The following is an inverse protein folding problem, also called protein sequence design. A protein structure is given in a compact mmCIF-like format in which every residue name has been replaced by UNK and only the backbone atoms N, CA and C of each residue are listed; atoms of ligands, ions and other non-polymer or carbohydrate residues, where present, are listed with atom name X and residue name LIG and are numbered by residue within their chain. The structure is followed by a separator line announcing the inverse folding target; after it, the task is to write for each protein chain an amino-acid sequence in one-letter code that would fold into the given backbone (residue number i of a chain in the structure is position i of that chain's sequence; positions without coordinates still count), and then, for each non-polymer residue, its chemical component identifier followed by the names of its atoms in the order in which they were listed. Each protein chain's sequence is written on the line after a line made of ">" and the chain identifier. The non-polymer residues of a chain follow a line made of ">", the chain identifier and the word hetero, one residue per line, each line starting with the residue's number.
data_IF_519609443304
#
_entry.id   IF_519609443304
#
_cell.length_a   1.000
_cell.length_b   1.000
_cell.length_c   1.000
_cell.angle_alpha   90.00
_cell.angle_beta   90.00
_cell.angle_gamma   90.00
#
_symmetry.space_group_name_H-M   'P 1'
#
loop_
_entity.id
_entity.type
_entity.pdbx_description
1 polymer ?
#
# COMPACT_ATOMS: atom_id res chain seq x y z
N UNK A 1 -9.05 13.25 31.18
CA UNK A 1 -8.23 12.58 29.47
C UNK A 1 -8.91 11.93 28.56
N UNK A 2 -9.43 10.23 29.50
CA UNK A 2 -9.32 9.08 29.07
C UNK A 2 -11.35 9.13 28.33
N UNK A 3 -11.75 9.58 29.14
CA UNK A 3 -13.22 9.34 29.36
C UNK A 3 -14.23 10.52 28.78
N UNK A 4 -13.44 12.01 28.17
CA UNK A 4 -13.72 13.14 27.19
C UNK A 4 -12.75 12.99 26.96
N UNK A 5 -12.29 12.48 25.95
CA UNK A 5 -11.17 12.19 24.67
C UNK A 5 -11.83 13.14 23.57
N UNK A 6 -13.14 12.99 23.03
CA UNK A 6 -13.34 13.90 22.10
C UNK A 6 -13.96 15.50 22.84
N UNK A 7 -14.12 15.64 23.97
CA UNK A 7 -14.17 17.05 24.31
C UNK A 7 -13.23 18.02 24.65
N UNK A 8 -11.82 17.27 25.22
CA UNK A 8 -11.14 17.54 25.90
C UNK A 8 -9.46 17.03 25.01
N UNK A 9 -9.94 15.43 25.14
CA UNK A 9 -8.43 15.17 25.40
C UNK A 9 -7.61 15.14 24.40
N UNK A 10 -8.39 15.04 23.35
CA UNK A 10 -8.02 15.00 21.99
C UNK A 10 -7.38 16.26 21.06
N UNK A 11 -8.39 17.33 21.81
CA UNK A 11 -7.70 18.75 21.66
C UNK A 11 -6.40 19.33 22.42
N UNK A 12 -6.49 18.73 23.70
CA UNK A 12 -4.93 18.66 24.28
C UNK A 12 -3.82 18.29 23.67
N UNK A 13 -3.98 16.86 23.37
CA UNK A 13 -3.01 16.27 22.45
C UNK A 13 -2.90 17.13 21.38
N UNK A 14 -3.60 17.19 20.29
CA UNK A 14 -3.07 18.29 19.13
C UNK A 14 -2.27 20.03 19.84
N UNK A 15 -2.71 20.34 20.75
CA UNK A 15 -1.97 21.36 21.16
C UNK A 15 -0.27 21.23 21.30
N UNK A 16 -0.28 19.73 22.50
CA UNK A 16 1.10 19.43 23.07
C UNK A 16 2.01 19.15 21.51
N UNK A 17 0.95 18.44 20.56
CA UNK A 17 1.98 17.92 19.36
C UNK A 17 2.41 18.99 18.56
N UNK A 18 1.28 20.08 18.41
CA UNK A 18 1.57 21.76 18.23
C UNK A 18 3.07 22.12 18.38
N UNK A 19 3.03 22.49 19.89
CA UNK A 19 4.04 23.08 20.83
C UNK A 19 5.33 22.07 20.03
N UNK A 20 5.69 21.27 20.30
CA UNK A 20 6.56 19.79 20.03
C UNK A 20 7.03 20.22 18.61
N UNK A 21 6.60 20.43 17.48
CA UNK A 21 6.67 20.45 16.04
C UNK A 21 6.92 22.06 16.11
N UNK A 22 6.65 22.88 16.63
CA UNK A 22 7.12 24.35 16.27
C UNK A 22 8.41 24.45 17.07
N UNK A 23 8.73 24.10 18.43
CA UNK A 23 9.70 23.68 18.78
C UNK A 23 10.96 23.42 17.78
N UNK A 24 10.47 22.24 17.47
CA UNK A 24 11.59 21.20 16.39
C UNK A 24 12.18 21.95 15.53
N UNK A 25 11.25 22.53 14.68
CA UNK A 25 10.67 23.58 13.46
C UNK A 25 11.77 24.44 13.78
N UNK A 26 11.54 25.66 14.80
CA UNK A 26 12.30 26.56 15.57
C UNK A 26 13.97 26.27 15.53
N UNK A 27 14.48 24.99 16.10
CA UNK A 27 16.00 24.43 15.81
C UNK A 27 16.76 24.03 14.61
N UNK A 28 15.73 23.03 13.67
CA UNK A 28 16.39 22.21 12.79
C UNK A 28 15.59 22.46 11.38
N UNK A 29 14.65 23.26 11.44
CA UNK A 29 13.78 23.46 10.13
C UNK A 29 13.20 22.71 9.64
N UNK A 30 13.41 21.69 10.20
CA UNK A 30 12.07 19.77 9.99
C UNK A 30 12.29 18.98 11.39
N UNK A 31 11.52 18.44 11.57
CA UNK A 31 10.95 17.59 12.56
C UNK A 31 11.45 16.36 12.65
N UNK A 32 12.99 16.95 13.87
CA UNK A 32 13.63 15.43 13.73
C UNK A 32 13.57 14.30 14.50
N UNK A 33 14.23 13.13 14.96
CA UNK A 33 14.03 11.87 15.25
C UNK A 33 13.67 12.11 17.00
N UNK A 34 14.52 13.28 17.48
CA UNK A 34 14.22 13.97 18.97
C UNK A 34 13.32 14.33 18.97
N UNK A 35 12.09 15.59 18.03
CA UNK A 35 10.94 15.82 18.21
C UNK A 35 9.82 14.48 18.08
N UNK A 36 10.10 13.65 17.46
CA UNK A 36 9.37 12.14 17.52
C UNK A 36 9.52 11.42 18.52
N UNK A 37 10.43 11.53 19.15
CA UNK A 37 10.29 10.63 20.77
C UNK A 37 10.35 11.77 21.64
N UNK A 38 10.23 12.94 21.58
CA UNK A 38 9.31 14.06 22.22
C UNK A 38 7.73 13.50 22.31
N UNK A 39 7.61 13.61 21.30
CA UNK A 39 5.63 13.35 20.58
C UNK A 39 5.12 11.93 21.76
N UNK A 40 5.86 11.13 21.64
CA UNK A 40 6.14 9.53 22.27
C UNK A 40 5.40 9.73 23.62
N UNK A 41 6.40 10.64 23.67
CA UNK A 41 6.37 10.90 25.77
C UNK A 41 5.56 11.75 26.01
N UNK A 42 4.29 12.02 25.47
CA UNK A 42 3.90 13.29 25.47
C UNK A 42 2.77 12.38 26.37
N UNK A 43 1.78 13.08 27.93
CA UNK A 43 0.93 12.44 28.03
C UNK A 43 -0.81 12.22 27.39
N UNK A 44 -0.64 12.18 26.12
CA UNK A 44 -1.46 12.63 25.41
C UNK A 44 -1.40 11.01 24.05
N UNK A 45 -0.01 11.00 23.89
CA UNK A 45 0.67 10.04 23.44
C UNK A 45 0.23 8.77 23.86
N UNK A 46 0.78 8.74 25.17
CA UNK A 46 1.15 7.63 26.36
C UNK A 46 -0.95 7.09 26.46
N UNK A 47 -1.64 8.01 26.27
CA UNK A 47 -3.21 7.59 26.70
C UNK A 47 -3.49 6.84 25.04
N UNK A 48 -3.49 7.50 23.80
CA UNK A 48 -3.31 6.82 22.55
C UNK A 48 -3.11 5.22 22.58
N UNK A 49 -1.63 5.61 22.99
CA UNK A 49 -1.03 4.12 22.59
C UNK A 49 -1.63 2.95 23.92
N UNK A 50 -1.88 3.14 24.91
CA UNK A 50 -2.34 2.15 25.56
C UNK A 50 -3.79 1.81 25.48
N UNK A 51 -4.40 2.75 24.50
CA UNK A 51 -5.62 2.18 23.70
C UNK A 51 -5.38 1.76 22.82
N UNK A 52 -4.54 2.56 21.88
CA UNK A 52 -4.05 0.99 20.74
C UNK A 52 -4.26 -0.05 21.04
N UNK A 53 -3.13 -0.60 22.07
CA UNK A 53 -2.62 -1.67 22.92
C UNK A 53 -4.49 -2.36 23.16
N UNK A 54 -5.22 -1.63 24.28
CA UNK A 54 -6.18 -2.20 24.49
C UNK A 54 -7.11 -3.30 23.80
N UNK A 55 -6.86 -2.42 22.43
CA UNK A 55 -7.89 -2.83 20.85
C UNK A 55 -7.28 -3.69 20.38
N UNK A 56 -5.52 -4.15 20.64
CA UNK A 56 -5.38 -4.58 19.55
C UNK A 56 -5.51 -6.15 20.10
N UNK A 57 -5.48 -5.95 21.70
CA UNK A 57 -5.35 -7.23 22.43
C UNK A 57 -7.03 -8.06 22.35
N UNK A 58 -7.56 -6.81 22.34
CA UNK A 58 -9.73 -7.50 22.31
C UNK A 58 -9.67 -8.03 20.74
N UNK A 59 -8.60 -7.27 19.98
CA UNK A 59 -8.82 -7.87 18.41
C UNK A 59 -8.15 -9.32 18.12
N UNK A 60 -7.11 -9.59 18.51
CA UNK A 60 -6.65 -10.86 18.51
C UNK A 60 -6.92 -11.78 19.60
N UNK A 61 -8.00 -11.27 20.33
CA UNK A 61 -8.69 -12.57 20.89
C UNK A 61 -9.35 -12.80 20.14
N UNK A 62 -10.53 -11.89 19.98
CA UNK A 62 -11.82 -12.17 18.78
C UNK A 62 -11.33 -12.88 17.59
N UNK A 63 -10.45 -12.51 17.30
CA UNK A 63 -9.38 -13.43 15.76
C UNK A 63 -9.30 -14.38 16.76
N UNK A 64 -8.56 -15.15 17.57
CA UNK A 64 -7.99 -16.57 18.16
C UNK A 64 -9.39 -17.14 18.36
N UNK A 65 -10.33 -16.65 18.89
CA UNK A 65 -11.72 -17.16 18.66
C UNK A 65 -12.77 -17.85 17.95
N UNK A 66 -12.07 -17.41 16.73
CA UNK A 66 -12.52 -17.74 15.24
C UNK A 66 -12.16 -18.89 14.98
N UNK A 67 -10.81 -19.60 15.07
CA UNK A 67 -10.50 -21.01 15.08
C UNK A 67 -10.22 -21.42 13.39
N UNK A 68 -10.29 -20.42 12.92
CA UNK A 68 -9.64 -20.40 11.36
C UNK A 68 -7.93 -19.74 10.62
N UNK A 69 -7.54 -20.66 9.97
CA UNK A 69 -6.37 -20.13 9.79
C UNK A 69 -6.46 -18.95 9.24
N UNK A 70 -6.85 -18.25 9.01
CA UNK A 70 -6.90 -16.96 8.16
C UNK A 70 -6.63 -15.93 9.35
N UNK A 71 -7.63 -16.04 10.48
CA UNK A 71 -8.06 -15.47 11.53
C UNK A 71 -6.56 -15.25 12.77
N UNK A 72 -6.15 -16.95 12.40
CA UNK A 72 -4.94 -16.94 13.43
C UNK A 72 -3.45 -16.04 12.80
N UNK A 73 -3.14 -16.08 11.65
CA UNK A 73 -2.52 -15.38 10.89
C UNK A 73 -2.65 -14.01 11.24
N UNK A 74 -3.89 -13.56 10.93
CA UNK A 74 -3.87 -12.25 11.52
C UNK A 74 -3.79 -11.57 12.82
N UNK A 75 -3.98 -12.79 13.32
CA UNK A 75 -3.94 -12.47 14.74
C UNK A 75 -2.23 -12.38 15.47
N UNK A 76 -1.24 -13.32 14.63
CA UNK A 76 0.09 -13.04 14.88
C UNK A 76 0.59 -11.81 14.03
N UNK A 77 0.21 -11.82 12.93
CA UNK A 77 0.47 -10.36 12.59
C UNK A 77 0.29 -9.56 13.03
N UNK A 78 -0.62 -9.04 13.79
CA UNK A 78 -1.15 -7.89 14.68
C UNK A 78 -0.08 -8.18 15.75
N UNK A 79 0.32 -9.34 16.46
CA UNK A 79 1.26 -9.41 18.08
C UNK A 79 1.94 -8.24 18.44
N UNK A 80 1.76 -7.97 19.40
CA UNK A 80 1.98 -6.73 20.38
C UNK A 80 3.91 -6.40 20.29
N UNK A 81 4.19 -5.87 21.60
CA UNK A 81 5.35 -5.11 21.70
C UNK A 81 6.61 -6.37 21.58
N UNK A 82 7.67 -5.13 21.37
CA UNK A 82 9.30 -5.95 20.50
C UNK A 82 9.52 -7.45 21.25
N UNK A 83 9.15 -8.07 22.52
CA UNK A 83 9.26 -9.38 23.18
C UNK A 83 8.40 -10.11 22.57
N UNK A 84 7.01 -9.84 22.36
CA UNK A 84 5.96 -10.35 21.91
C UNK A 84 5.99 -10.59 20.57
N UNK A 85 6.60 -9.89 19.89
CA UNK A 85 6.39 -10.24 18.05
C UNK A 85 7.52 -10.70 18.05
N UNK A 86 8.70 -11.56 18.66
CA UNK A 86 9.40 -12.29 17.57
C UNK A 86 8.43 -13.41 17.68
N UNK A 87 7.92 -14.08 19.07
CA UNK A 87 7.03 -14.95 19.34
C UNK A 87 6.11 -15.15 18.33
N UNK A 88 5.37 -13.75 17.92
CA UNK A 88 4.13 -13.44 16.92
C UNK A 88 4.47 -14.07 15.86
N UNK A 89 5.68 -13.18 15.52
CA UNK A 89 6.40 -13.69 13.95
C UNK A 89 6.65 -15.16 13.83
N UNK A 90 7.53 -16.16 14.81
CA UNK A 90 7.51 -17.24 15.01
C UNK A 90 6.11 -18.29 14.09
N UNK A 91 5.30 -17.97 15.30
CA UNK A 91 4.40 -18.47 15.34
C UNK A 91 3.46 -17.97 13.93
N UNK A 92 3.89 -17.22 13.33
CA UNK A 92 3.25 -16.90 11.78
C UNK A 92 3.99 -17.41 10.82
N UNK A 93 5.35 -17.54 10.97
CA UNK A 93 6.09 -18.51 10.40
C UNK A 93 6.01 -19.73 10.20
N UNK A 94 5.06 -20.39 11.42
CA UNK A 94 5.07 -21.62 11.33
C UNK A 94 4.15 -22.41 11.02
N UNK A 95 2.85 -20.89 11.36
CA UNK A 95 1.88 -21.27 10.74
C UNK A 95 1.53 -21.60 8.83
N UNK A 96 2.62 -20.33 8.31
CA UNK A 96 2.47 -20.97 6.78
C UNK A 96 3.80 -21.59 6.34
N UNK A 97 4.25 -22.32 7.67
CA UNK A 97 4.60 -23.76 6.75
C UNK A 97 3.63 -25.09 6.37
N UNK A 98 2.82 -24.82 7.00
CA UNK A 98 1.66 -25.88 7.00
C UNK A 98 -0.01 -25.39 6.31
N UNK A 99 -0.22 -23.71 6.32
CA UNK A 99 -1.42 -23.67 5.88
C UNK A 99 -1.34 -23.82 4.00
N UNK A 100 -2.15 -24.11 3.44
CA UNK A 100 -2.54 -24.34 1.92
C UNK A 100 -2.85 -22.93 1.40
N UNK A 101 -3.53 -21.73 2.80
CA UNK A 101 -3.86 -20.47 2.32
C UNK A 101 -2.90 -19.82 1.89
N UNK A 102 -3.04 -19.51 1.00
CA UNK A 102 -1.65 -18.33 0.21
C UNK A 102 -1.99 -16.84 0.89
N UNK A 103 -3.46 -16.34 1.73
CA UNK A 103 -2.93 -15.28 2.30
C UNK A 103 -1.72 -15.48 3.63
N UNK A 104 -1.94 -16.57 4.40
CA UNK A 104 -0.83 -17.10 5.43
C UNK A 104 0.36 -17.01 5.02
N UNK A 105 0.91 -17.71 4.31
CA UNK A 105 1.88 -17.54 3.56
C UNK A 105 2.00 -15.91 2.97
N UNK A 106 1.02 -15.13 2.22
CA UNK A 106 1.51 -13.39 2.14
C UNK A 106 1.73 -12.82 3.25
N UNK A 107 1.12 -13.05 4.45
CA UNK A 107 1.45 -12.51 5.27
C UNK A 107 2.81 -12.86 6.47
N UNK A 108 2.74 -13.97 5.89
CA UNK A 108 4.38 -14.37 6.69
C UNK A 108 5.75 -14.16 6.43
N UNK A 109 5.74 -13.31 5.02
CA UNK A 109 6.97 -13.17 4.14
C UNK A 109 6.93 -11.82 4.71
N UNK A 110 6.03 -10.83 4.97
CA UNK A 110 5.86 -9.54 5.39
C UNK A 110 6.69 -9.17 6.54
N UNK A 111 6.71 -10.73 7.50
CA UNK A 111 7.01 -10.40 8.75
C UNK A 111 8.05 -11.75 8.76
N UNK A 112 9.60 -11.49 8.26
CA UNK A 112 10.24 -12.34 8.41
C UNK A 112 11.22 -12.21 9.88
N UNK A 113 11.43 -13.42 10.24
CA UNK A 113 12.78 -13.31 11.08
C UNK A 113 12.99 -12.60 11.43
N UNK A 114 14.32 -12.48 12.60
CA UNK A 114 15.44 -11.49 12.73
C UNK A 114 17.13 -12.83 12.41
N UNK A 115 17.77 -13.27 12.08
CA UNK A 115 18.48 -14.07 11.83
C UNK A 115 18.42 -14.40 13.29
N UNK A 116 18.47 -15.80 13.37
CA UNK A 116 18.70 -16.85 14.56
C UNK A 116 17.50 -16.87 14.98
N UNK A 117 16.33 -15.94 14.96
CA UNK A 117 14.92 -15.78 15.82
C UNK A 117 14.05 -17.23 15.38
N UNK A 118 13.53 -17.63 13.93
CA UNK A 118 13.04 -18.48 13.79
C UNK A 118 13.49 -19.13 12.27
N UNK A 119 12.64 -20.13 11.98
CA UNK A 119 12.74 -20.30 10.52
C UNK A 119 11.43 -19.51 9.59
N UNK A 120 12.29 -18.69 8.45
CA UNK A 120 11.68 -17.88 7.52
C UNK A 120 10.76 -18.96 6.49
N UNK A 121 9.93 -18.74 5.87
CA UNK A 121 9.19 -19.38 4.86
C UNK A 121 9.84 -18.99 3.60
N UNK A 122 10.52 -19.79 2.52
CA UNK A 122 10.85 -19.23 1.29
C UNK A 122 9.80 -18.29 0.40
N UNK A 123 10.09 -17.43 -0.20
CA UNK A 123 9.47 -16.72 -1.18
C UNK A 123 8.89 -17.80 -2.45
N UNK A 124 9.86 -18.81 -2.65
CA UNK A 124 9.47 -19.50 -3.84
C UNK A 124 8.10 -20.51 -3.41
N UNK A 125 7.82 -20.71 -1.97
CA UNK A 125 6.70 -21.35 -1.75
C UNK A 125 5.41 -20.44 -2.06
N UNK A 126 5.09 -19.70 -1.84
CA UNK A 126 3.72 -18.48 -2.41
C UNK A 126 4.04 -18.19 -4.07
N UNK A 127 4.81 -18.56 -5.27
CA UNK A 127 4.72 -18.83 -6.12
C UNK A 127 4.30 -20.10 -6.43
N UNK A 128 4.47 -21.01 -5.82
CA UNK A 128 3.97 -22.52 -5.82
C UNK A 128 2.66 -22.54 -5.73
N UNK A 129 2.02 -21.89 -4.65
CA UNK A 129 0.71 -21.38 -4.07
C UNK A 129 0.15 -20.89 -5.11
N UNK A 130 0.40 -20.34 -5.64
CA UNK A 130 -0.26 -18.78 -6.92
C UNK A 130 0.45 -18.71 -7.90
N UNK A 131 0.36 -20.14 -8.32
CA UNK A 131 1.42 -19.10 -9.73
C UNK A 131 0.62 -18.03 -11.19
N UNK A 132 -0.86 -18.38 -10.42
CA UNK A 132 -1.53 -16.97 -10.92
C UNK A 132 -1.66 -15.42 -10.22
N UNK A 133 -0.85 -15.49 -9.56
CA UNK A 133 -0.86 -13.92 -8.67
C UNK A 133 0.81 -12.94 -8.89
N UNK A 134 0.57 -12.09 -9.73
CA UNK A 134 2.04 -11.57 -9.96
C UNK A 134 2.26 -11.00 -8.86
N UNK A 135 1.94 -11.20 -7.44
CA UNK A 135 2.75 -10.34 -6.23
C UNK A 135 3.84 -11.85 -5.72
N UNK A 136 3.32 -13.17 -5.83
CA UNK A 136 3.62 -14.32 -5.70
C UNK A 136 5.51 -14.13 -6.19
N UNK A 137 5.34 -13.63 -7.51
CA UNK A 137 6.12 -14.23 -7.92
C UNK A 137 7.71 -12.46 -8.03
N UNK A 138 6.78 -11.85 -7.76
CA UNK A 138 7.41 -10.37 -7.62
C UNK A 138 8.05 -10.67 -5.94
N UNK A 139 7.73 -11.25 -5.32
CA UNK A 139 8.06 -11.57 -3.90
C UNK A 139 9.36 -12.67 -4.13
N UNK A 140 9.32 -13.50 -4.84
CA UNK A 140 10.12 -14.44 -4.98
C UNK A 140 11.90 -13.14 -5.73
N UNK A 141 11.71 -12.37 -6.89
CA UNK A 141 12.52 -11.62 -7.41
C UNK A 141 12.85 -10.85 -6.52
N UNK A 142 12.43 -10.44 -5.20
CA UNK A 142 12.88 -9.48 -4.14
C UNK A 142 13.66 -10.30 -2.86
N UNK A 143 13.76 -11.60 -3.01
CA UNK A 143 14.22 -11.78 -2.28
C UNK A 143 15.69 -12.13 -1.87
N UNK A 144 16.82 -12.06 -0.80
CA UNK A 144 17.66 -12.32 -0.76
C UNK A 144 18.30 -13.59 -2.22
N UNK A 145 19.12 -13.05 -2.83
CA UNK A 145 19.30 -13.93 -3.80
C UNK A 145 18.56 -13.80 -5.30
N UNK A 146 17.32 -13.25 -5.34
CA UNK A 146 16.56 -13.11 -6.34
C UNK A 146 17.17 -11.57 -7.24
N UNK A 147 17.58 -10.32 -6.44
CA UNK A 147 17.89 -9.29 -6.92
C UNK A 147 19.27 -9.24 -7.81
N UNK A 148 19.84 -10.31 -7.63
CA UNK A 148 21.26 -10.45 -7.77
C UNK A 148 21.60 -11.38 -8.75
N UNK A 149 20.47 -12.48 -8.73
CA UNK A 149 20.85 -13.56 -10.09
C UNK A 149 19.65 -13.44 -11.60
N UNK A 150 20.29 -13.45 -12.58
CA UNK A 150 19.36 -12.57 -13.84
C UNK A 150 18.93 -14.01 -14.30
N UNK A 151 19.09 -15.03 -13.83
CA UNK A 151 18.45 -16.25 -14.63
C UNK A 151 17.00 -16.47 -13.48
N UNK A 152 17.13 -16.60 -12.56
CA UNK A 152 15.70 -16.13 -11.31
C UNK A 152 15.46 -15.06 -11.77
N UNK A 153 15.47 -13.81 -11.87
CA UNK A 153 15.10 -12.73 -12.68
C UNK A 153 14.41 -12.54 -13.96
N UNK A 154 14.74 -13.88 -14.71
CA UNK A 154 14.32 -14.15 -16.38
C UNK A 154 13.07 -15.77 -16.28
N UNK A 155 13.22 -16.21 -15.48
CA UNK A 155 12.70 -17.28 -15.07
C UNK A 155 11.43 -16.90 -14.16
N UNK A 156 11.41 -15.73 -13.37
CA UNK A 156 10.10 -15.16 -12.78
C UNK A 156 9.19 -14.66 -13.74
N UNK A 157 10.31 -13.73 -14.61
CA UNK A 157 9.18 -12.84 -15.59
C UNK A 157 8.70 -13.41 -16.63
N UNK A 158 8.94 -14.80 -17.13
CA UNK A 158 8.39 -15.39 -18.72
C UNK A 158 7.20 -16.00 -17.46
N UNK A 159 7.62 -16.55 -16.21
CA UNK A 159 6.44 -17.29 -15.34
C UNK A 159 5.27 -16.21 -15.10
N UNK A 160 5.82 -14.78 -14.33
CA UNK A 160 4.61 -14.18 -14.81
C UNK A 160 3.86 -13.59 -16.36
N UNK A 161 4.72 -13.71 -17.14
CA UNK A 161 3.94 -13.12 -18.54
C UNK A 161 3.32 -14.44 -19.07
N UNK A 162 3.51 -16.04 -18.45
CA UNK A 162 2.76 -17.00 -19.04
C UNK A 162 1.63 -17.51 -18.10
N UNK A 163 1.89 -17.39 -17.06
CA UNK A 163 0.88 -17.38 -15.79
C UNK A 163 -0.09 -16.92 -15.34
N UNK A 164 0.29 -14.98 -14.86
CA UNK A 164 -0.13 -14.61 -13.74
C UNK A 164 -1.62 -14.43 -14.63
N UNK A 165 -2.33 -14.05 -13.72
CA UNK A 165 -3.79 -13.50 -14.14
C UNK A 165 -4.62 -12.30 -13.27
N UNK A 166 -3.86 -12.18 -12.12
CA UNK A 166 -4.46 -11.27 -11.26
C UNK A 166 -2.61 -11.06 -10.43
N UNK A 167 -3.13 -9.69 -9.56
CA UNK A 167 -2.16 -9.17 -8.95
C UNK A 167 -2.78 -8.93 -7.74
N UNK A 168 -2.16 -9.39 -6.41
CA UNK A 168 -2.89 -9.52 -4.86
C UNK A 168 -1.86 -9.89 -3.89
N UNK A 169 -1.88 -8.75 -3.12
CA UNK A 169 -0.83 -8.29 -1.95
C UNK A 169 -1.40 -9.19 -0.77
N UNK A 170 -2.63 -9.59 -0.83
CA UNK A 170 -3.70 -9.88 0.49
C UNK A 170 -4.21 -8.20 1.34
N UNK A 171 -3.55 -7.81 0.96
CA UNK A 171 -4.04 -6.51 2.19
C UNK A 171 -5.34 -5.87 1.98
N UNK A 172 -6.22 -6.40 0.98
CA UNK A 172 -7.95 -5.87 0.83
C UNK A 172 -8.58 -7.06 1.81
N UNK A 173 -8.10 -8.17 1.96
CA UNK A 173 -8.25 -9.70 2.46
C UNK A 173 -8.25 -9.07 3.93
N UNK A 174 -6.61 -8.81 4.19
CA UNK A 174 -6.23 -8.39 5.39
C UNK A 174 -7.00 -7.23 6.02
N UNK A 175 -7.32 -6.21 5.49
CA UNK A 175 -8.26 -5.16 6.12
C UNK A 175 -9.82 -5.73 6.37
N UNK A 176 -10.18 -6.26 5.21
CA UNK A 176 -11.65 -6.88 5.69
C UNK A 176 -11.84 -7.91 6.83
N UNK A 177 -10.53 -8.66 7.47
CA UNK A 177 -10.91 -9.48 8.36
C UNK A 177 -10.78 -7.80 9.62
N UNK A 178 -9.69 -7.11 9.59
CA UNK A 178 -9.86 -6.19 10.98
C UNK A 178 -11.20 -5.09 10.25
N UNK A 179 -12.03 -4.98 9.60
CA UNK A 179 -13.25 -4.27 9.16
C UNK A 179 -14.26 -5.22 10.10
N UNK A 180 -14.13 -6.83 9.84
CA UNK A 180 -15.29 -7.48 10.47
C UNK A 180 -15.49 -7.89 12.05
N UNK A 181 -14.47 -7.12 12.69
CA UNK A 181 -13.77 -7.23 13.93
C UNK A 181 -15.19 -6.59 14.57
N UNK A 182 -15.13 -7.22 15.96
CA UNK A 182 -16.20 -6.09 16.99
C UNK A 182 -15.37 -4.12 16.83
N UNK A 183 -16.46 -3.63 16.12
CA UNK A 183 -16.25 -2.23 16.52
C UNK A 183 -16.67 -1.19 17.78
N UNK A 184 -16.23 0.13 17.86
CA UNK A 184 -17.05 0.54 18.69
C UNK A 184 -17.70 1.72 17.99
N UNK A 185 -18.80 1.95 17.29
CA UNK A 185 -19.48 2.63 17.07
C UNK A 185 -20.11 3.75 17.28
N UNK A 186 -19.35 4.45 18.45
CA UNK A 186 -19.38 5.57 19.19
C UNK A 186 -18.32 6.37 19.11
N UNK A 187 -18.03 7.60 18.55
CA UNK A 187 -16.73 8.57 18.51
C UNK A 187 -16.51 8.39 20.08
N UNK A 188 -15.27 7.92 20.17
CA UNK A 188 -14.24 8.30 21.10
C UNK A 188 -12.90 7.92 21.36
N UNK A 189 -11.83 7.64 22.18
CA UNK A 189 -10.63 7.14 22.27
C UNK A 189 -10.81 5.89 21.47
N UNK A 190 -11.61 4.79 21.92
CA UNK A 190 -11.34 3.26 21.33
C UNK A 190 -11.88 3.48 19.95
N UNK A 191 -12.81 4.08 19.47
CA UNK A 191 -12.78 4.51 17.63
C UNK A 191 -11.33 5.05 17.12
N UNK A 192 -11.25 6.05 17.70
CA UNK A 192 -9.40 6.76 17.26
C UNK A 192 -8.69 5.64 17.26
N UNK A 193 -8.56 4.56 18.21
CA UNK A 193 -7.58 3.38 18.56
C UNK A 193 -7.64 2.47 17.16
N UNK A 194 -8.90 1.94 17.18
CA UNK A 194 -9.29 1.16 16.22
C UNK A 194 -8.55 1.85 14.88
N UNK A 195 -9.29 2.85 14.34
CA UNK A 195 -8.83 3.51 13.33
C UNK A 195 -7.36 3.52 13.00
N UNK A 196 -6.56 3.88 14.06
CA UNK A 196 -5.08 4.28 13.97
C UNK A 196 -4.57 2.74 13.63
N UNK A 197 -4.96 1.61 14.42
CA UNK A 197 -4.77 0.30 14.29
C UNK A 197 -5.00 -0.06 13.15
N UNK A 198 -6.33 0.15 12.15
CA UNK A 198 -6.23 0.13 10.64
C UNK A 198 -5.51 0.29 9.52
N UNK A 199 -5.59 1.98 10.17
CA UNK A 199 -4.40 2.89 9.15
C UNK A 199 -3.32 2.80 9.55
N UNK A 200 -2.65 1.96 10.41
CA UNK A 200 -1.02 2.03 10.95
C UNK A 200 -1.35 0.87 10.05
N UNK A 201 -1.60 -0.49 10.20
CA UNK A 201 -1.05 -1.26 9.98
C UNK A 201 -1.50 -1.39 8.20
N UNK A 202 -2.19 -0.94 7.62
CA UNK A 202 -2.04 -0.44 6.17
C UNK A 202 -0.98 0.25 5.47
N UNK A 203 -0.10 1.46 6.31
CA UNK A 203 0.51 2.06 6.29
C UNK A 203 1.68 1.26 6.31
N UNK A 204 2.17 0.47 7.21
CA UNK A 204 2.73 -0.42 7.81
C UNK A 204 2.98 -1.58 6.48
N UNK A 205 2.20 -1.75 5.53
CA UNK A 205 2.16 -2.86 5.01
C UNK A 205 3.29 -2.50 3.67
N UNK A 206 3.69 -3.78 3.35
CA UNK A 206 4.85 -3.84 2.54
C UNK A 206 4.48 -3.17 0.80
N UNK A 207 4.57 -2.05 0.80
CA UNK A 207 4.15 -1.66 -0.68
C UNK A 207 5.01 -2.53 -1.47
N UNK A 208 4.26 -3.23 -2.62
CA UNK A 208 4.73 -3.97 -3.56
C UNK A 208 6.04 -3.43 -4.30
N UNK A 209 7.64 -4.08 -3.97
CA UNK A 209 8.11 -3.46 -4.65
C UNK A 209 8.62 -4.47 -6.08
N UNK A 210 7.66 -3.32 -7.09
CA UNK A 210 7.85 -3.58 -8.23
C UNK A 210 8.82 -3.07 -8.58
N UNK A 211 10.22 -2.35 -8.00
CA UNK A 211 11.09 -1.98 -8.52
C UNK A 211 12.06 -3.40 -9.63
N UNK A 212 12.54 -4.31 -8.97
CA UNK A 212 12.84 -5.81 -9.79
C UNK A 212 12.14 -5.61 -11.20
N UNK A 213 10.46 -5.50 -11.25
CA UNK A 213 10.44 -5.69 -12.69
C UNK A 213 10.66 -4.73 -13.42
N UNK A 214 10.64 -3.30 -12.99
CA UNK A 214 10.81 -1.79 -13.69
C UNK A 214 12.48 -2.01 -14.12
N UNK A 215 13.14 -2.85 -13.06
CA UNK A 215 14.41 -3.11 -13.92
C UNK A 215 14.92 -4.35 -14.40
N UNK A 216 14.51 -5.19 -14.64
CA UNK A 216 14.21 -6.46 -15.71
C UNK A 216 13.38 -5.51 -16.90
N UNK A 217 12.68 -4.85 -17.19
CA UNK A 217 11.93 -4.05 -17.85
C UNK A 217 12.90 -3.33 -18.55
N UNK A 218 13.28 -2.71 -18.10
CA UNK A 218 14.15 -1.59 -18.48
C UNK A 218 15.29 -1.71 -19.06
N UNK A 219 16.28 -3.27 -18.66
CA UNK A 219 17.66 -3.35 -19.11
C UNK A 219 17.31 -4.47 -20.42
N UNK A 220 16.35 -4.88 -20.36
CA UNK A 220 15.55 -6.22 -21.60
C UNK A 220 14.72 -5.48 -22.48
N UNK A 221 14.23 -4.62 -23.15
CA UNK A 221 13.53 -4.03 -23.40
C UNK A 221 13.91 -4.23 -25.35
N UNK A 222 15.21 -3.98 -25.46
CA UNK A 222 16.24 -4.28 -26.51
C UNK A 222 15.76 -6.14 -27.24
N UNK A 223 15.77 -6.68 -26.04
CA UNK A 223 15.41 -8.07 -26.62
C UNK A 223 14.02 -8.47 -26.67
N UNK A 224 13.65 -9.31 -27.73
CA UNK A 224 12.56 -9.33 -28.16
C UNK A 224 11.13 -10.14 -27.56
N UNK A 225 12.14 -11.34 -26.74
CA UNK A 225 11.33 -11.82 -25.71
C UNK A 225 11.21 -10.97 -24.74
N UNK A 226 11.93 -10.58 -23.96
CA UNK A 226 11.95 -9.54 -22.34
C UNK A 226 10.99 -8.45 -22.88
N UNK A 227 11.10 -7.69 -24.02
CA UNK A 227 9.91 -6.75 -24.03
C UNK A 227 8.55 -7.30 -24.25
N UNK A 228 8.64 -8.45 -25.10
CA UNK A 228 7.02 -9.07 -25.23
C UNK A 228 6.53 -9.32 -23.60
N UNK A 229 7.21 -10.25 -22.80
CA UNK A 229 6.99 -10.67 -21.58
C UNK A 229 6.56 -9.06 -20.53
N UNK A 230 7.40 -8.02 -20.81
CA UNK A 230 7.16 -6.81 -19.98
C UNK A 230 5.88 -5.81 -20.54
N UNK A 231 5.40 -6.40 -22.02
CA UNK A 231 4.00 -5.87 -22.52
C UNK A 231 3.18 -6.12 -21.82
N UNK A 232 3.23 -7.90 -22.47
CA UNK A 232 2.20 -8.27 -21.47
C UNK A 232 1.72 -8.69 -20.31
N UNK A 233 2.75 -7.74 -19.07
CA UNK A 233 2.55 -7.62 -17.64
C UNK A 233 2.09 -6.24 -17.75
N UNK A 234 2.82 -5.55 -18.34
CA UNK A 234 2.02 -4.09 -18.30
C UNK A 234 0.44 -4.48 -18.53
N UNK A 235 -0.02 -4.76 -19.99
CA UNK A 235 -1.66 -5.29 -19.68
C UNK A 235 -1.95 -5.53 -18.57
N UNK A 236 -1.58 -6.67 -18.02
CA UNK A 236 -1.98 -7.63 -16.46
C UNK A 236 -2.28 -6.56 -15.56
N UNK A 237 -1.24 -5.90 -14.99
CA UNK A 237 -0.79 -5.06 -14.19
C UNK A 237 -2.46 -3.87 -14.26
N UNK A 238 -2.45 -3.29 -15.85
CA UNK A 238 -3.62 -2.17 -16.17
C UNK A 238 -5.06 -2.78 -15.88
N UNK A 239 -5.27 -4.30 -15.91
CA UNK A 239 -6.05 -4.37 -15.33
C UNK A 239 -6.79 -5.22 -13.52
N UNK A 240 -5.63 -4.39 -12.91
CA UNK A 240 -5.95 -5.09 -11.57
C UNK A 240 -6.49 -3.66 -10.64
N UNK A 241 -6.72 -3.72 -9.76
CA UNK A 241 -7.89 -2.55 -8.99
C UNK A 241 -6.93 -1.33 -8.49
N UNK A 242 -5.70 -1.83 -8.00
CA UNK A 242 -4.96 -0.38 -7.88
C UNK A 242 -4.26 0.51 -8.24
N UNK A 243 -4.65 1.73 -7.94
CA UNK A 243 -3.75 2.69 -8.71
C UNK A 243 -2.79 2.86 -8.64
N UNK A 244 -1.80 1.76 -7.79
CA UNK A 244 -0.11 1.85 -7.91
C UNK A 244 0.34 0.96 -8.86
N UNK A 245 -0.59 -0.01 -9.10
CA UNK A 245 -0.51 -1.52 -10.39
C UNK A 245 -0.32 -0.76 -11.54
N UNK A 246 -2.06 0.14 -11.92
CA UNK A 246 -1.85 0.82 -13.08
C UNK A 246 -0.60 1.90 -13.52
N UNK A 247 -0.49 2.72 -12.57
CA UNK A 247 0.76 3.76 -12.48
C UNK A 247 2.34 2.99 -12.90
N UNK A 248 2.49 1.60 -12.36
CA UNK A 248 3.23 0.64 -13.06
C UNK A 248 2.93 -0.06 -14.30
N UNK A 249 1.81 -0.39 -15.07
CA UNK A 249 1.47 -0.88 -16.27
C UNK A 249 1.76 0.81 -17.05
N UNK A 250 1.77 1.93 -17.06
CA UNK A 250 1.89 3.07 -17.93
C UNK A 250 3.25 3.34 -17.66
N UNK A 251 4.28 3.01 -16.36
CA UNK A 251 5.35 3.07 -16.23
C UNK A 251 6.34 2.06 -17.18
N UNK A 252 5.73 0.91 -17.19
CA UNK A 252 6.63 -0.01 -18.39
C UNK A 252 6.35 0.57 -19.84
N UNK A 253 5.25 0.77 -20.11
CA UNK A 253 4.07 1.41 -21.94
C UNK A 253 4.86 2.48 -22.07
N UNK A 254 5.45 3.32 -21.09
CA UNK A 254 6.02 4.99 -21.28
C UNK A 254 7.56 4.01 -22.04
N UNK A 255 8.19 2.90 -21.34
CA UNK A 255 9.43 2.61 -21.97
C UNK A 255 9.35 1.84 -23.20
N UNK A 256 8.61 0.92 -23.29
CA UNK A 256 8.28 0.27 -24.54
C UNK A 256 7.99 1.05 -25.63
N UNK A 257 7.08 2.56 -25.29
CA UNK A 257 7.12 3.56 -26.44
C UNK A 257 8.07 4.00 -26.62
N UNK A 258 8.64 4.36 -26.04
CA UNK A 258 9.93 5.55 -26.08
C UNK A 258 10.83 4.31 -27.08
N UNK A 259 10.85 3.21 -26.91
CA UNK A 259 11.89 2.34 -27.88
C UNK A 259 10.99 2.06 -29.31
N UNK A 260 9.55 2.07 -28.96
CA UNK A 260 8.43 1.37 -30.57
C UNK A 260 7.47 2.79 -30.23
N UNK A 261 7.37 3.89 -31.30
CA UNK A 261 6.68 4.56 -31.33
C UNK A 261 5.39 4.31 -31.89
N UNK A 262 4.90 3.37 -32.35
CA UNK A 262 4.04 2.74 -32.60
C UNK A 262 2.73 1.99 -31.69
N UNK A 263 3.73 1.60 -30.63
CA UNK A 263 2.92 1.18 -29.23
C UNK A 263 2.06 2.32 -28.82
N UNK A 264 2.15 3.34 -28.94
CA UNK A 264 1.35 4.50 -28.04
C UNK A 264 -0.38 4.45 -28.63
N UNK A 265 -0.74 4.06 -29.85
CA UNK A 265 -1.86 4.24 -29.97
C UNK A 265 -2.88 3.12 -29.25
N UNK A 266 -2.23 2.10 -28.74
CA UNK A 266 -2.92 1.10 -27.81
C UNK A 266 -2.84 2.09 -26.27
N UNK A 267 -1.93 2.33 -25.88
CA UNK A 267 -2.31 3.23 -24.38
C UNK A 267 -2.58 4.62 -24.39
N UNK A 268 -3.30 5.59 -25.30
CA UNK A 268 -3.16 6.49 -25.01
C UNK A 268 -4.68 6.68 -24.71
N UNK A 269 -5.60 6.08 -24.54
CA UNK A 269 -6.88 5.45 -24.13
C UNK A 269 -7.23 5.15 -22.47
N UNK A 270 -5.68 4.64 -22.55
CA UNK A 270 -5.20 4.20 -20.78
C UNK A 270 -4.83 5.41 -19.94
N UNK A 271 -3.69 5.76 -20.57
CA UNK A 271 -3.07 7.03 -20.10
C UNK A 271 -4.26 8.12 -19.79
N UNK A 272 -5.41 8.47 -20.84
CA UNK A 272 -6.19 9.35 -20.22
C UNK A 272 -7.08 9.18 -19.14
N UNK A 273 -7.29 7.89 -19.03
CA UNK A 273 -8.05 6.80 -17.71
C UNK A 273 -7.64 7.83 -16.49
N UNK A 274 -6.10 7.29 -16.80
CA UNK A 274 -5.31 7.37 -15.36
C UNK A 274 -5.05 8.50 -15.42
N UNK A 275 -4.62 9.36 -16.17
CA UNK A 275 -4.57 10.68 -16.12
C UNK A 275 -5.95 11.82 -15.25
N UNK A 276 -7.04 11.49 -15.92
CA UNK A 276 -7.95 12.18 -14.83
C UNK A 276 -8.34 11.12 -13.63
N UNK A 277 -8.62 10.22 -13.35
CA UNK A 277 -8.44 9.86 -12.15
C UNK A 277 -6.99 10.24 -11.16
N UNK A 278 -5.91 10.21 -11.58
CA UNK A 278 -5.22 11.13 -11.10
C UNK A 278 -5.40 12.70 -10.69
N UNK A 279 -5.94 13.49 -11.75
CA UNK A 279 -6.22 14.68 -11.41
C UNK A 279 -7.33 14.79 -10.40
N UNK A 280 -8.33 14.05 -10.57
CA UNK A 280 -9.55 14.01 -9.28
C UNK A 280 -8.85 13.40 -8.32
N UNK A 281 -8.06 12.89 -8.02
CA UNK A 281 -7.72 12.34 -6.32
C UNK A 281 -6.83 13.66 -5.80
N UNK A 282 -5.93 13.95 -6.76
CA UNK A 282 -5.31 15.05 -6.19
C UNK A 282 -6.09 16.26 -5.95
N UNK A 283 -7.18 16.73 -6.32
CA UNK A 283 -7.73 17.98 -6.28
C UNK A 283 -8.81 17.49 -5.31
N UNK A 284 -9.05 16.50 -5.08
CA UNK A 284 -9.78 15.56 -3.98
C UNK A 284 -9.00 16.53 -2.48
N UNK A 285 -7.66 15.75 -2.49
CA UNK A 285 -6.85 16.33 -1.93
C UNK A 285 -6.61 17.42 -0.75
N UNK A 286 -6.00 18.30 -2.40
CA UNK A 286 -6.34 19.57 -2.36
C UNK A 286 -7.13 20.44 -1.58
N UNK A 287 -8.97 19.70 -1.65
CA UNK A 287 -10.00 20.11 -1.45
C UNK A 287 -10.44 19.54 0.38
N UNK A 288 -9.14 18.58 1.24
CA UNK A 288 -9.31 18.31 1.95
C UNK A 288 -8.64 19.69 2.98
N UNK A 289 -9.49 19.93 3.92
CA UNK A 289 -8.88 21.10 4.60
C UNK A 289 -8.00 20.27 5.46
N UNK A 290 -6.85 20.11 5.43
CA UNK A 290 -5.91 19.43 6.29
C UNK A 290 -5.51 20.20 7.58
N UNK A 291 -6.31 21.12 7.94
CA UNK A 291 -6.08 21.87 9.00
C UNK A 291 -7.82 22.22 9.54
N UNK A 292 -8.41 21.40 9.98
CA UNK A 292 -9.85 21.11 10.13
C UNK A 292 -9.89 22.08 11.05
N UNK A 293 -11.01 23.60 11.39
CA UNK A 293 -10.99 24.14 11.94
C UNK A 293 -11.23 23.28 13.42
N UNK A 294 -10.25 24.73 14.46
CA UNK A 294 -10.47 24.11 16.12
C UNK A 294 -11.94 23.86 16.95
N UNK A 295 -12.82 23.78 15.58
CA UNK A 295 -14.56 23.74 16.53
C UNK A 295 -14.78 22.47 16.14
N UNK A 296 -14.27 21.38 14.83
CA UNK A 296 -14.79 20.20 14.37
C UNK A 296 -14.00 19.34 15.31
N UNK A 297 -14.82 18.54 16.04
CA UNK A 297 -14.61 17.66 16.99
C UNK A 297 -13.56 16.18 16.77
N UNK A 298 -12.34 16.13 17.00
CA UNK A 298 -11.55 15.31 16.67
C UNK A 298 -11.48 14.11 16.53
N UNK A 299 -12.77 13.48 17.53
CA UNK A 299 -13.57 12.26 17.01
C UNK A 299 -14.40 12.43 16.06
N UNK A 300 -14.81 13.04 15.31
CA UNK A 300 -16.34 13.24 14.13
C UNK A 300 -15.89 12.52 13.57
N UNK A 301 -14.85 13.01 12.14
CA UNK A 301 -14.31 12.09 10.91
C UNK A 301 -14.09 10.30 10.91
N UNK A 302 -14.03 9.67 12.27
CA UNK A 302 -13.22 8.36 12.38
C UNK A 302 -14.61 7.41 11.90
N UNK A 303 -15.83 7.82 12.23
CA UNK A 303 -16.88 6.92 11.53
C UNK A 303 -17.62 6.98 9.96
N UNK A 304 -16.96 8.00 8.80
CA UNK A 304 -17.09 8.18 8.17
C UNK A 304 -16.07 7.33 7.08
N UNK A 305 -14.94 7.89 7.86
CA UNK A 305 -13.18 7.20 7.23
C UNK A 305 -13.50 5.77 7.18
N UNK A 306 -13.89 5.00 8.46
CA UNK A 306 -14.47 3.88 8.82
C UNK A 306 -15.12 3.43 7.56
N UNK A 307 -16.49 4.10 7.40
CA UNK A 307 -17.53 3.57 6.39
C UNK A 307 -16.64 3.39 4.53
N UNK A 308 -15.81 4.72 4.45
CA UNK A 308 -15.33 4.54 3.23
C UNK A 308 -14.13 3.85 3.44
N UNK A 309 -13.61 3.41 4.46
CA UNK A 309 -12.41 2.09 4.04
C UNK A 309 -13.19 0.75 4.00
N UNK A 310 -14.76 1.01 4.75
CA UNK A 310 -15.29 -1.02 4.15
C UNK A 310 -16.12 -0.59 2.59
N UNK A 311 -15.96 0.35 1.72
CA UNK A 311 -16.78 0.74 0.31
C UNK A 311 -15.05 0.63 -0.06
N UNK A 312 -14.18 1.40 -0.11
CA UNK A 312 -13.09 0.87 -0.65
C UNK A 312 -12.72 -0.68 -0.94
N UNK A 313 -12.47 -0.83 0.62
CA UNK A 313 -12.09 -2.80 0.38
C UNK A 313 -13.08 -3.12 -0.32
N UNK A 314 -13.96 -3.12 -0.27
CA UNK A 314 -15.41 -4.02 -1.12
C UNK A 314 -15.22 -3.83 -2.59
N UNK A 315 -15.31 -2.40 -3.01
CA UNK A 315 -15.04 -2.78 -4.23
C UNK A 315 -13.41 -2.37 -4.96
N UNK A 316 -12.14 -2.10 -4.18
CA UNK A 316 -10.96 -1.90 -4.81
C UNK A 316 -10.55 -0.48 -5.16
N UNK A 317 -9.48 -0.07 -4.99
CA UNK A 317 -9.37 1.61 -5.12
C UNK A 317 -9.47 2.26 -6.21
N UNK A 318 -9.50 1.56 -7.53
CA UNK A 318 -9.91 1.96 -8.56
C UNK A 318 -11.33 2.27 -9.34
N UNK A 319 -11.86 1.20 -8.71
CA UNK A 319 -13.36 1.02 -9.47
C UNK A 319 -14.45 2.38 -8.35
N UNK A 320 -13.76 2.13 -7.00
CA UNK A 320 -14.44 3.05 -6.44
C UNK A 320 -14.12 4.83 -6.35
N UNK A 321 -12.72 5.05 -6.48
CA UNK A 321 -12.35 6.48 -7.65
C UNK A 321 -13.33 6.59 -8.74
N UNK A 322 -13.49 5.58 -9.66
CA UNK A 322 -14.10 5.51 -10.88
C UNK A 322 -15.59 5.84 -10.61
N UNK A 323 -16.48 5.18 -9.31
CA UNK A 323 -17.44 5.50 -9.23
C UNK A 323 -18.06 7.01 -8.61
N UNK A 324 -16.66 7.07 -8.00
CA UNK A 324 -16.48 8.83 -7.22
C UNK A 324 -16.80 9.71 -8.78
N UNK A 325 -16.31 9.79 -9.02
CA UNK A 325 -15.81 10.51 -10.61
C UNK A 325 -17.35 10.42 -11.12
N UNK A 326 -17.76 9.50 -11.45
CA UNK A 326 -19.04 9.29 -12.39
C UNK A 326 -20.34 9.85 -11.38
N UNK A 327 -20.10 9.14 -10.40
CA UNK A 327 -21.31 9.99 -8.97
C UNK A 327 -21.61 12.17 -9.36
N UNK A 328 -19.95 12.26 -9.29
CA UNK A 328 -19.88 13.57 -9.24
C UNK A 328 -20.03 14.25 -10.91
N UNK A 329 -19.82 13.74 -11.90
CA UNK A 329 -20.57 14.14 -13.33
C UNK A 329 -18.70 14.26 -13.83
N UNK A 330 -17.92 13.56 -13.49
CA UNK A 330 -16.52 14.36 -14.10
C UNK A 330 -16.76 14.16 -14.99
N UNK A 331 -15.74 15.01 -16.41
CA UNK A 331 -15.42 14.35 -17.53
C UNK A 331 -13.88 13.62 -17.21
N UNK A 332 -13.72 12.79 -18.33
CA UNK A 332 -12.45 12.32 -18.22
C UNK A 332 -11.55 12.99 -19.28
N UNK A 333 -11.95 13.33 -20.19
CA UNK A 333 -11.36 14.25 -20.91
C UNK A 333 -10.62 15.47 -20.19
N UNK A 334 -11.26 16.38 -19.76
CA UNK A 334 -11.19 17.90 -19.25
C UNK A 334 -10.34 17.30 -17.89
N UNK A 335 -10.34 16.48 -16.98
CA UNK A 335 -9.56 15.57 -16.15
C UNK A 335 -7.97 15.34 -16.40
N UNK A 336 -8.24 15.25 -18.14
CA UNK A 336 -6.70 14.69 -18.34
C UNK A 336 -6.22 15.38 -18.93
N UNK A 337 -6.59 16.62 -19.76
CA UNK A 337 -6.33 18.16 -20.14
C UNK A 337 -6.10 18.87 -19.05
N UNK A 338 -6.39 18.93 -18.00
CA UNK A 338 -5.70 19.61 -16.67
C UNK A 338 -5.07 18.66 -15.93
N UNK A 339 -4.94 17.84 -15.87
CA UNK A 339 -3.31 17.00 -16.12
C UNK A 339 -2.03 17.45 -16.51
N UNK A 340 -2.23 17.25 -18.30
CA UNK A 340 -1.23 17.34 -18.65
C UNK A 340 -1.07 19.02 -18.90
N UNK A 341 -2.18 19.68 -18.62
CA UNK A 341 -1.64 21.23 -18.21
C UNK A 341 -0.81 21.44 -17.36
N UNK A 342 -0.74 20.80 -16.02
CA UNK A 342 -0.46 21.07 -14.88
C UNK A 342 0.80 20.44 -15.00
N UNK A 343 1.23 19.28 -15.85
CA UNK A 343 2.42 19.13 -15.75
C UNK A 343 3.33 18.86 -16.86
N UNK A 344 2.80 19.60 -18.25
CA UNK A 344 3.04 20.16 -19.93
C UNK A 344 3.62 18.86 -20.10
N UNK A 345 3.32 17.92 -19.97
CA UNK A 345 3.24 16.46 -20.70
C UNK A 345 2.29 15.18 -20.68
N UNK A 346 1.93 14.62 -21.28
CA UNK A 346 1.34 13.42 -20.85
C UNK A 346 2.01 11.94 -20.23
N UNK A 347 1.22 11.20 -19.35
CA UNK A 347 2.01 10.10 -18.57
C UNK A 347 2.87 9.23 -19.31
N UNK A 348 2.66 9.64 -20.45
CA UNK A 348 3.48 8.57 -21.94
C UNK A 348 4.57 9.04 -22.11
N UNK A 349 4.70 10.44 -22.30
CA UNK A 349 5.56 11.19 -22.40
C UNK A 349 6.85 10.65 -21.74
N UNK A 350 8.03 10.62 -22.43
CA UNK A 350 9.71 9.91 -21.71
C UNK A 350 9.92 10.90 -20.13
N UNK A 351 10.33 10.28 -19.72
CA UNK A 351 10.99 12.01 -18.66
C UNK A 351 12.41 12.39 -19.26
N UNK A 352 12.44 13.94 -19.38
CA UNK A 352 13.43 14.90 -19.99
C UNK A 352 14.80 13.88 -19.68
N UNK A 353 15.47 13.03 -20.41
CA UNK A 353 16.48 12.80 -20.06
C UNK A 353 16.73 11.30 -20.91
N UNK A 354 15.80 10.57 -21.11
CA UNK A 354 15.86 9.21 -21.79
C UNK A 354 15.50 9.52 -23.59
N UNK A 355 15.42 10.51 -24.37
CA UNK A 355 15.20 10.78 -25.90
C UNK A 355 16.59 11.12 -26.33
N UNK A 356 17.36 11.32 -25.13
CA UNK A 356 18.83 11.94 -25.59
C UNK A 356 19.76 10.47 -26.38
N UNK A 357 19.60 9.01 -26.07
CA UNK A 357 19.65 8.07 -26.27
C UNK A 357 19.88 7.56 -27.93
N UNK A 358 19.02 7.80 -27.93
CA UNK A 358 17.79 6.93 -29.33
C UNK A 358 18.86 7.41 -30.39
N UNK A 359 19.18 8.94 -30.24
CA UNK A 359 20.03 9.65 -31.53
C UNK A 359 21.36 9.22 -31.84
N UNK A 360 21.90 8.68 -30.80
CA UNK A 360 23.58 8.24 -30.77
C UNK A 360 23.59 7.14 -31.24
N UNK A 361 23.47 6.30 -32.09
CA UNK A 361 23.92 5.16 -32.67
C UNK A 361 23.01 4.84 -34.20
N UNK A 362 23.11 5.57 -34.91
CA UNK A 362 22.77 5.61 -36.27
C UNK A 362 24.22 5.70 -36.91
#
# INVERSE_FOLDING_TARGET
>A
MKADWCGFGAAEYDRQMAVIIERAQARTDMVGVEAVAEMKQSPGAEVVEEAVESVRRRWVQALMRRGDPRSAAVAAFLGGDDEDRAVAQARLQALARTASDPMVTALALQRPCAVGGCTNIEASQWSRLEPANLQAWLTLMRSPGGGVNPSLNGYALERMASEARYSRTYEREFKAVLLSLPQSDAPGLSNLAEMQLILGTAAAWAMPGLAPLSQSCRAGLADPATRYHCEVLADRLWEQDTLLDRAFAIGIARRVIALHPDRRARWEARAQRYEAAISWRNAAVEGLDLNPSPEESPCGGQVEMRQALRGMTAQGEWDHLRAEMRSAGADDATLSARFRQAGGRSVLDPESGLAAASTASR
#
